data_IF_483010136418
#
_entry.id   IF_483010136418
#
_cell.length_a   1.000
_cell.length_b   1.000
_cell.length_c   1.000
_cell.angle_alpha   90.00
_cell.angle_beta   90.00
_cell.angle_gamma   90.00
#
_symmetry.space_group_name_H-M   'P 1'
#
loop_
_entity.id
_entity.type
_entity.pdbx_description
1 polymer ?
#
# COMPACT_ATOMS: atom_id res chain seq x y z
N UNK A 1 11.36 10.02 -12.50
CA UNK A 1 10.00 9.47 -12.39
C UNK A 1 9.30 7.81 -13.19
N UNK A 2 9.60 6.85 -12.83
CA UNK A 2 8.92 5.99 -13.69
C UNK A 2 7.00 5.72 -13.68
N UNK A 3 6.54 4.65 -13.48
CA UNK A 3 5.49 4.46 -13.76
C UNK A 3 3.99 4.78 -12.61
N UNK A 4 2.95 5.45 -12.79
CA UNK A 4 2.35 5.14 -11.39
C UNK A 4 1.94 3.98 -11.07
N UNK A 5 1.67 3.15 -9.88
CA UNK A 5 0.78 2.05 -10.00
C UNK A 5 -0.03 1.85 -10.15
N UNK A 6 -1.40 2.46 -10.44
CA UNK A 6 -2.37 2.25 -10.52
C UNK A 6 -2.05 1.79 -12.52
N UNK A 7 -1.26 2.46 -13.28
CA UNK A 7 -1.11 1.92 -14.80
C UNK A 7 -0.34 0.45 -14.32
N UNK A 8 0.72 0.00 -13.78
CA UNK A 8 0.94 -1.13 -13.96
C UNK A 8 0.13 -2.18 -13.35
N UNK A 9 -1.05 -1.73 -12.20
CA UNK A 9 -1.95 -2.53 -12.06
C UNK A 9 -2.90 -2.59 -13.47
N UNK A 10 -3.31 -1.59 -14.05
CA UNK A 10 -4.11 -2.34 -15.37
C UNK A 10 -3.69 -3.00 -16.33
N UNK A 11 -2.21 -2.82 -16.63
CA UNK A 11 -1.30 -3.79 -17.48
C UNK A 11 -1.39 -5.41 -17.00
N UNK A 12 -1.15 -5.42 -15.82
CA UNK A 12 -1.07 -6.38 -14.93
C UNK A 12 -2.65 -7.51 -15.36
N UNK A 13 -3.21 -6.47 -14.67
CA UNK A 13 -4.90 -7.69 -15.17
C UNK A 13 -4.61 -7.69 -16.22
N UNK A 14 -4.69 -7.10 -17.28
CA UNK A 14 -4.76 -7.45 -19.03
C UNK A 14 -3.47 -8.67 -19.36
N UNK A 15 -2.71 -8.52 -18.63
CA UNK A 15 -1.77 -9.83 -19.03
C UNK A 15 -2.30 -10.96 -17.91
N UNK A 16 -2.73 -10.84 -17.16
CA UNK A 16 -3.50 -12.33 -16.76
C UNK A 16 -4.49 -12.76 -16.79
N UNK A 17 -5.40 -11.81 -17.41
CA UNK A 17 -6.63 -12.16 -18.35
C UNK A 17 -6.27 -13.25 -19.65
N UNK A 18 -5.25 -12.82 -20.13
CA UNK A 18 -4.80 -13.79 -21.18
C UNK A 18 -4.28 -15.11 -20.70
N UNK A 19 -4.47 -15.15 -20.04
CA UNK A 19 -4.11 -16.83 -19.28
C UNK A 19 -4.83 -17.25 -18.28
N UNK A 20 -5.84 -16.70 -17.45
CA UNK A 20 -6.75 -17.18 -16.97
C UNK A 20 -8.53 -16.35 -16.61
N UNK A 21 -8.61 -17.31 -17.76
CA UNK A 21 -10.52 -16.72 -17.93
C UNK A 21 -11.49 -16.88 -16.50
N UNK A 22 -10.48 -17.12 -15.22
CA UNK A 22 -11.51 -17.32 -14.06
C UNK A 22 -11.36 -15.84 -13.61
N UNK A 23 -10.40 -14.62 -14.07
CA UNK A 23 -10.25 -13.47 -13.80
C UNK A 23 -11.52 -12.59 -14.38
N UNK A 24 -12.11 -11.81 -13.44
CA UNK A 24 -13.22 -11.06 -13.44
C UNK A 24 -12.68 -9.58 -13.04
N UNK A 25 -12.95 -8.41 -13.57
CA UNK A 25 -12.63 -7.09 -13.00
C UNK A 25 -13.69 -6.37 -13.04
N UNK A 26 -14.18 -5.48 -12.03
CA UNK A 26 -15.25 -4.58 -11.68
C UNK A 26 -15.07 -3.30 -11.52
N UNK A 27 -15.60 -2.35 -11.55
CA UNK A 27 -15.66 -0.99 -11.93
C UNK A 27 -16.71 0.26 -10.85
N UNK A 28 -16.26 0.91 -10.46
CA UNK A 28 -17.53 2.11 -9.82
C UNK A 28 -17.53 2.73 -10.59
N UNK A 29 -17.46 3.21 -12.23
CA UNK A 29 -18.00 4.20 -13.38
C UNK A 29 -16.40 5.32 -13.02
N UNK A 30 -15.37 4.37 -12.47
CA UNK A 30 -14.15 4.77 -12.60
C UNK A 30 -13.02 4.22 -13.26
N UNK A 31 -13.66 3.45 -14.24
CA UNK A 31 -12.29 2.70 -15.00
C UNK A 31 -11.08 3.18 -15.71
N UNK A 32 -11.59 4.54 -16.21
CA UNK A 32 -10.50 5.60 -16.45
C UNK A 32 -9.31 5.74 -16.00
N UNK A 33 -9.63 6.08 -14.32
CA UNK A 33 -8.72 6.87 -13.49
C UNK A 33 -8.29 5.52 -12.61
N UNK A 34 -8.70 4.28 -12.38
CA UNK A 34 -8.12 3.08 -11.86
C UNK A 34 -7.73 2.10 -12.93
N UNK A 35 -7.56 2.76 -14.12
CA UNK A 35 -6.99 1.72 -15.37
C UNK A 35 -7.54 0.35 -15.46
N UNK A 36 -8.61 -0.24 -14.83
CA UNK A 36 -9.41 -1.05 -14.93
C UNK A 36 -9.94 -1.39 -16.83
N UNK A 37 -10.00 -0.16 -17.38
CA UNK A 37 -10.44 0.13 -19.04
C UNK A 37 -9.45 -0.56 -19.75
N UNK A 38 -8.06 -1.02 -19.09
CA UNK A 38 -7.00 -1.47 -19.82
C UNK A 38 -7.61 -3.14 -20.39
N UNK A 39 -8.17 -3.57 -19.05
CA UNK A 39 -9.04 -4.81 -18.92
C UNK A 39 -10.39 -5.23 -20.01
N UNK A 40 -11.09 -3.90 -19.49
CA UNK A 40 -12.24 -4.11 -20.07
C UNK A 40 -12.26 -4.01 -21.54
N UNK A 41 -11.32 -3.36 -22.16
CA UNK A 41 -10.59 -3.22 -23.56
C UNK A 41 -10.41 -4.89 -24.41
N UNK A 42 -9.77 -5.49 -23.99
CA UNK A 42 -9.13 -6.51 -23.89
C UNK A 42 -10.07 -7.93 -23.69
N UNK A 43 -11.25 -7.89 -22.83
CA UNK A 43 -11.56 -8.52 -22.17
C UNK A 43 -13.36 -8.18 -21.71
N UNK A 44 -14.15 -7.32 -22.53
CA UNK A 44 -15.65 -7.07 -22.32
C UNK A 44 -16.55 -7.73 -21.63
N UNK A 45 -16.51 -9.05 -21.52
CA UNK A 45 -17.55 -10.35 -21.19
C UNK A 45 -17.24 -10.24 -19.78
N UNK A 46 -15.56 -9.96 -18.93
CA UNK A 46 -15.28 -10.77 -18.15
C UNK A 46 -15.07 -8.65 -16.82
N UNK A 47 -15.46 -7.77 -17.64
CA UNK A 47 -15.91 -6.70 -17.05
C UNK A 47 -16.67 -6.03 -16.82
N UNK A 48 -17.10 -5.43 -15.75
CA UNK A 48 -18.64 -5.27 -14.90
C UNK A 48 -18.40 -3.75 -14.33
N UNK A 49 -18.89 -2.98 -15.01
CA UNK A 49 -19.58 -1.99 -14.25
C UNK A 49 -20.54 -1.37 -13.78
N UNK A 50 -20.50 -1.04 -12.24
CA UNK A 50 -21.55 -1.48 -11.54
C UNK A 50 -22.66 0.09 -11.57
N UNK A 51 -21.36 1.28 -11.72
CA UNK A 51 -22.26 2.31 -11.80
C UNK A 51 -21.63 2.89 -10.13
N UNK A 52 -21.95 4.24 -9.67
CA UNK A 52 -21.34 4.74 -8.64
C UNK A 52 -22.10 4.23 -7.56
N UNK A 53 -21.79 2.71 -7.17
CA UNK A 53 -22.37 1.75 -6.52
C UNK A 53 -21.23 0.62 -5.57
N UNK A 54 -20.38 1.47 -5.11
CA UNK A 54 -19.54 0.41 -4.42
C UNK A 54 -19.52 -0.81 -3.60
N UNK A 55 -20.60 -0.07 -2.74
CA UNK A 55 -20.94 -1.31 -1.72
C UNK A 55 -21.44 -2.50 -2.43
N UNK A 56 -22.88 -2.17 -3.30
CA UNK A 56 -22.80 -2.87 -4.25
C UNK A 56 -22.17 -3.75 -5.19
N UNK A 57 -20.75 -3.00 -5.86
CA UNK A 57 -19.91 -3.52 -6.12
C UNK A 57 -19.30 -4.98 -5.61
N UNK A 58 -18.80 -3.93 -4.10
CA UNK A 58 -18.08 -5.34 -3.57
C UNK A 58 -19.11 -6.79 -2.91
N UNK A 59 -20.22 -6.62 -3.28
CA UNK A 59 -21.75 -7.77 -2.90
C UNK A 59 -21.33 -8.17 -4.13
N UNK A 60 -21.47 -8.09 -5.07
CA UNK A 60 -21.57 -8.94 -6.87
C UNK A 60 -20.39 -9.52 -6.92
N UNK A 61 -19.10 -8.65 -6.42
CA UNK A 61 -17.54 -9.68 -6.27
C UNK A 61 -17.50 -10.31 -5.36
N UNK A 62 -18.37 -10.36 -3.94
CA UNK A 62 -18.73 -11.88 -3.30
C UNK A 62 -19.20 -12.62 -4.29
N UNK A 63 -19.86 -12.13 -4.56
CA UNK A 63 -21.09 -13.80 -5.40
C UNK A 63 -20.56 -13.92 -6.52
N UNK A 64 -19.73 -13.46 -6.87
CA UNK A 64 -18.83 -14.03 -8.11
C UNK A 64 -17.62 -14.52 -7.73
N UNK A 65 -17.00 -14.71 -6.99
CA UNK A 65 -16.21 -15.39 -5.57
C UNK A 65 -16.53 -16.90 -5.44
N UNK A 66 -18.40 -16.27 -4.63
CA UNK A 66 -18.44 -17.45 -4.29
C UNK A 66 -19.18 -18.81 -5.08
N UNK A 67 -19.00 -17.98 -6.64
CA UNK A 67 -19.61 -19.00 -7.90
C UNK A 67 -18.32 -19.21 -8.29
N UNK A 68 -17.11 -19.36 -8.09
CA UNK A 68 -15.55 -19.64 -8.70
C UNK A 68 -14.44 -19.10 -9.04
N UNK A 69 -14.91 -17.53 -9.32
CA UNK A 69 -14.45 -16.35 -9.87
C UNK A 69 -13.52 -16.04 -9.18
N UNK A 70 -12.37 -14.97 -9.67
CA UNK A 70 -11.58 -14.47 -9.09
C UNK A 70 -12.26 -12.82 -9.55
N UNK A 71 -12.74 -12.08 -8.83
CA UNK A 71 -13.11 -10.64 -9.09
C UNK A 71 -11.77 -10.29 -8.16
N UNK A 72 -11.55 -8.84 -9.12
CA UNK A 72 -10.77 -7.93 -8.96
C UNK A 72 -11.62 -6.40 -8.81
N UNK A 73 -12.05 -6.20 -7.53
CA UNK A 73 -12.94 -5.05 -7.70
C UNK A 73 -11.98 -3.59 -7.26
N UNK A 74 -12.47 -2.86 -8.04
CA UNK A 74 -11.59 -1.12 -8.65
C UNK A 74 -12.53 -0.38 -8.01
N UNK A 75 -11.91 0.96 -7.28
CA UNK A 75 -12.43 2.19 -7.37
C UNK A 75 -11.21 2.84 -6.05
N UNK A 76 -11.66 4.30 -6.41
CA UNK A 76 -10.66 5.30 -5.06
C UNK A 76 -10.95 3.91 -3.91
N UNK A 77 -9.82 4.48 -2.70
CA UNK A 77 -9.82 4.14 -1.95
C UNK A 77 -10.78 4.45 -0.63
N UNK A 78 -10.78 6.01 -0.73
CA UNK A 78 -11.76 6.33 -0.35
C UNK A 78 -13.16 5.71 -0.09
N UNK A 79 -13.53 5.48 -1.26
CA UNK A 79 -15.25 4.83 -1.65
C UNK A 79 -14.93 3.14 -1.06
N UNK A 80 -13.95 2.54 -1.69
CA UNK A 80 -13.50 1.17 -1.56
C UNK A 80 -13.53 0.77 -0.24
N UNK A 81 -12.78 1.51 0.89
CA UNK A 81 -12.56 0.94 2.03
C UNK A 81 -12.99 2.00 3.06
N UNK A 82 -13.82 2.74 2.53
CA UNK A 82 -14.80 3.89 3.59
C UNK A 82 -16.15 3.64 3.47
N UNK A 83 -16.67 4.04 2.18
CA UNK A 83 -17.89 3.42 1.76
C UNK A 83 -18.68 2.14 2.67
N UNK A 84 -17.77 0.86 1.69
CA UNK A 84 -18.07 -0.38 1.35
C UNK A 84 -17.33 -1.52 2.18
N UNK A 85 -16.76 -1.03 3.59
CA UNK A 85 -16.42 -1.19 4.26
C UNK A 85 -16.73 -2.52 5.18
N UNK A 86 -18.45 -2.17 5.20
CA UNK A 86 -19.50 -3.39 6.11
C UNK A 86 -19.42 -4.29 5.01
N UNK A 87 -19.85 -4.30 3.73
CA UNK A 87 -19.68 -5.08 2.83
C UNK A 87 -18.12 -5.98 2.49
N UNK A 88 -17.09 -5.48 2.40
CA UNK A 88 -15.81 -6.18 2.56
C UNK A 88 -15.50 -6.65 3.48
N UNK A 89 -16.60 -6.50 4.95
CA UNK A 89 -16.03 -7.39 6.32
C UNK A 89 -17.06 -8.47 6.49
N UNK A 90 -18.45 -8.01 5.94
CA UNK A 90 -19.17 -9.50 6.06
C UNK A 90 -19.26 -10.30 4.94
N UNK A 91 -19.32 -9.50 3.74
CA UNK A 91 -19.91 -10.39 2.77
C UNK A 91 -18.33 -10.74 2.08
N UNK A 92 -17.33 -10.34 2.19
CA UNK A 92 -15.40 -11.00 1.92
C UNK A 92 -14.69 -11.98 2.90
N UNK A 93 -14.39 -10.63 4.25
CA UNK A 93 -13.31 -11.13 4.65
C UNK A 93 -14.21 -12.09 5.67
N UNK A 94 -15.46 -12.07 6.16
CA UNK A 94 -15.63 -12.91 6.79
C UNK A 94 -16.01 -14.56 6.41
N UNK A 95 -16.94 -14.41 5.39
CA UNK A 95 -16.53 -16.00 4.27
C UNK A 95 -15.47 -16.35 3.95
N UNK A 96 -14.24 -15.80 3.90
CA UNK A 96 -13.30 -16.01 3.63
C UNK A 96 -12.87 -15.77 1.74
N UNK A 97 -14.02 -14.89 1.41
CA UNK A 97 -14.07 -15.28 -0.19
C UNK A 97 -13.11 -14.66 -0.82
N UNK A 98 -12.69 -15.12 -2.32
CA UNK A 98 -11.00 -14.71 -3.24
C UNK A 98 -11.61 -13.46 -3.65
N UNK A 99 -11.83 -12.50 -2.93
CA UNK A 99 -11.90 -11.36 -3.79
C UNK A 99 -10.45 -10.19 -3.57
N UNK A 100 -10.40 -9.86 -4.36
CA UNK A 100 -9.34 -8.86 -5.25
C UNK A 100 -9.52 -7.48 -4.83
N UNK A 101 -9.87 -6.75 -3.48
CA UNK A 101 -9.85 -5.39 -3.59
C UNK A 101 -9.42 -4.33 -4.15
N UNK A 102 -8.67 -3.66 -5.07
CA UNK A 102 -7.77 -3.82 -5.72
C UNK A 102 -7.79 -1.93 -5.77
N UNK A 103 -8.09 -1.13 -4.54
CA UNK A 103 -8.08 0.65 -5.01
C UNK A 103 -7.08 1.32 -5.55
N UNK A 104 -7.59 2.06 -6.17
CA UNK A 104 -6.51 3.81 -6.68
C UNK A 104 -6.79 4.88 -5.79
N UNK A 105 -5.79 5.77 -6.10
CA UNK A 105 -5.71 7.20 -5.57
C UNK A 105 -5.90 7.24 -3.90
N UNK A 106 -4.90 5.91 -3.44
CA UNK A 106 -5.07 6.24 -1.70
C UNK A 106 -3.79 7.62 -1.36
N UNK A 107 -4.41 8.00 -0.51
CA UNK A 107 -2.93 8.90 0.16
C UNK A 107 -3.19 10.54 0.05
N UNK A 108 -2.46 11.51 0.36
CA UNK A 108 -2.57 12.30 0.33
C UNK A 108 -2.36 13.21 -1.70
N UNK A 109 -1.33 12.42 -2.34
CA UNK A 109 -0.90 12.50 -3.70
C UNK A 109 -2.05 12.17 -4.93
N UNK A 110 -3.54 11.64 -4.10
CA UNK A 110 -4.48 12.64 -5.22
C UNK A 110 -4.41 13.83 -4.96
N UNK A 111 -4.31 14.51 -4.73
CA UNK A 111 -3.95 15.99 -4.84
C UNK A 111 -5.20 16.95 -5.31
N UNK A 112 -5.36 17.03 -5.74
CA UNK A 112 -6.48 18.56 -6.49
C UNK A 112 -7.79 18.15 -5.54
N UNK A 113 -8.34 16.82 -5.92
CA UNK A 113 -9.47 16.86 -5.29
C UNK A 113 -9.96 16.65 -4.14
N UNK A 114 -8.76 17.10 -2.97
CA UNK A 114 -8.89 17.36 -1.57
C UNK A 114 -9.45 15.93 -0.32
N UNK A 115 -9.49 16.59 0.49
CA UNK A 115 -9.75 15.96 1.51
C UNK A 115 -11.13 14.78 1.33
N UNK A 116 -11.74 15.06 0.75
CA UNK A 116 -13.06 13.91 0.72
C UNK A 116 -12.75 12.55 -0.15
N UNK A 117 -11.46 12.86 -0.74
CA UNK A 117 -11.03 11.81 -2.07
C UNK A 117 -10.12 11.24 -1.70
N UNK A 118 -9.36 11.63 -0.58
CA UNK A 118 -7.71 11.37 -0.10
C UNK A 118 -7.99 10.42 1.25
N UNK A 119 -7.69 8.93 1.02
CA UNK A 119 -8.02 8.13 1.62
C UNK A 119 -6.48 7.94 3.02
N UNK A 120 -7.01 8.09 4.05
CA UNK A 120 -5.70 8.22 5.18
C UNK A 120 -5.72 7.28 6.49
N UNK A 121 -6.46 6.87 6.08
CA UNK A 121 -6.43 5.55 7.14
C UNK A 121 -6.91 4.27 6.76
N UNK A 122 -7.42 4.00 5.37
CA UNK A 122 -7.54 2.35 4.88
C UNK A 122 -6.82 1.39 5.54
N UNK A 123 -5.36 1.60 5.57
CA UNK A 123 -4.52 0.83 6.26
C UNK A 123 -5.35 0.09 7.34
N UNK A 124 -5.07 1.17 8.10
CA UNK A 124 -6.09 0.61 9.63
C UNK A 124 -7.61 0.40 9.25
N UNK A 125 -8.08 0.36 8.63
CA UNK A 125 -9.67 -0.38 8.24
C UNK A 125 -9.38 -1.47 7.88
N UNK A 126 -8.09 -1.78 7.41
CA UNK A 126 -8.30 -3.12 6.61
C UNK A 126 -7.56 -4.11 7.38
N UNK A 127 -6.90 -3.36 7.75
CA UNK A 127 -5.62 -4.17 9.08
C UNK A 127 -6.52 -4.66 9.95
N UNK A 128 -7.41 -3.98 10.31
CA UNK A 128 -8.43 -4.57 11.70
C UNK A 128 -9.46 -5.50 11.08
N UNK A 129 -9.68 -6.13 9.69
CA UNK A 129 -10.33 -7.41 9.26
C UNK A 129 -9.37 -8.45 9.66
N UNK A 130 -10.17 -9.64 10.32
CA UNK A 130 -10.03 -10.99 9.90
C UNK A 130 -10.00 -11.18 9.09
N UNK A 131 -9.06 -11.91 8.23
CA UNK A 131 -8.37 -12.64 6.95
C UNK A 131 -8.26 -11.85 6.01
N UNK A 132 -8.10 -10.46 6.12
CA UNK A 132 -7.65 -9.69 4.98
C UNK A 132 -5.90 -9.78 5.29
N UNK A 133 -5.88 -10.03 3.74
CA UNK A 133 -4.25 -9.59 3.13
C UNK A 133 -4.33 -8.23 2.96
N UNK A 134 -3.09 -7.23 3.61
CA UNK A 134 -3.29 -5.96 3.10
C UNK A 134 -1.46 -5.57 2.65
N UNK A 135 -1.79 -5.35 1.45
CA UNK A 135 -0.59 -4.52 0.51
C UNK A 135 -0.14 -3.21 -0.04
N UNK A 136 0.59 -2.72 0.03
CA UNK A 136 1.19 -1.20 -0.69
C UNK A 136 2.33 -1.55 -1.31
N UNK A 137 2.25 -1.84 -2.03
CA UNK A 137 3.32 -1.72 -3.11
C UNK A 137 3.98 -0.46 -3.31
N UNK A 138 5.36 -0.39 -3.80
CA UNK A 138 6.39 0.92 -3.05
C UNK A 138 6.47 1.32 -4.87
N UNK A 139 6.27 0.40 -6.20
CA UNK A 139 6.29 1.04 -7.53
C UNK A 139 5.93 0.00 -8.33
N UNK A 140 5.50 0.10 -9.61
CA UNK A 140 5.38 -0.27 -10.73
C UNK A 140 5.93 -1.70 -11.15
N UNK A 141 6.93 -1.93 -10.52
CA UNK A 141 7.75 -3.46 -10.96
C UNK A 141 6.70 -4.44 -9.84
N UNK A 142 7.01 -3.87 -8.19
CA UNK A 142 6.43 -4.85 -7.17
C UNK A 142 4.56 -4.64 -7.37
N UNK A 143 4.03 -3.30 -7.85
CA UNK A 143 2.55 -3.60 -8.28
C UNK A 143 2.53 -4.94 -9.08
N UNK A 144 3.19 -5.09 -9.95
CA UNK A 144 2.58 -6.15 -11.25
C UNK A 144 2.84 -7.91 -10.44
N UNK A 145 4.15 -7.67 -9.74
CA UNK A 145 4.61 -8.85 -8.25
C UNK A 145 3.52 -8.77 -7.92
N UNK A 146 2.71 -8.14 -7.03
CA UNK A 146 1.34 -8.25 -6.10
C UNK A 146 0.17 -8.74 -6.76
N UNK A 147 -0.02 -8.22 -7.60
CA UNK A 147 -1.15 -8.52 -8.35
C UNK A 147 -1.17 -9.54 -8.99
N UNK A 148 0.21 -10.45 -9.79
CA UNK A 148 0.45 -11.80 -10.19
C UNK A 148 0.07 -12.66 -8.78
N UNK A 149 1.14 -11.81 -8.15
CA UNK A 149 0.82 -13.02 -6.53
C UNK A 149 -1.15 -13.33 -6.34
N UNK A 150 -1.43 -12.16 -6.01
CA UNK A 150 -2.96 -11.89 -5.08
C UNK A 150 -4.06 -12.88 -6.23
N UNK A 151 -3.55 -12.53 -7.76
CA UNK A 151 -4.32 -13.56 -8.73
C UNK A 151 -4.39 -14.91 -8.13
N UNK A 152 -3.17 -15.68 -7.97
CA UNK A 152 -2.82 -17.54 -7.29
C UNK A 152 -3.35 -17.34 -5.80
N UNK A 153 -2.93 -16.36 -5.15
CA UNK A 153 -3.51 -16.59 -3.72
C UNK A 153 -5.30 -17.06 -3.43
N UNK A 154 -5.55 -17.97 -2.86
CA UNK A 154 -7.16 -17.88 -2.05
C UNK A 154 -7.48 -17.31 -1.11
N UNK A 155 -7.90 -16.17 -0.66
CA UNK A 155 -8.62 -15.60 0.07
C UNK A 155 -8.65 -13.88 -0.23
N UNK A 156 -9.10 -12.89 0.94
CA UNK A 156 -9.68 -11.45 0.66
C UNK A 156 -7.89 -10.35 0.55
N UNK A 157 -7.79 -10.16 -0.90
CA UNK A 157 -6.66 -9.23 -0.48
C UNK A 157 -7.09 -7.71 -0.52
N UNK A 158 -6.44 -6.95 0.31
CA UNK A 158 -6.49 -5.18 -0.20
C UNK A 158 -5.38 -4.95 -0.70
N UNK A 159 -5.36 -4.55 -2.03
CA UNK A 159 -4.10 -3.97 -2.87
C UNK A 159 -4.35 -2.40 -3.11
N UNK A 160 -3.21 -1.54 -2.24
CA UNK A 160 -3.33 -0.11 -2.08
C UNK A 160 -2.27 0.64 -2.87
N UNK A 161 -3.35 1.36 -4.12
CA UNK A 161 -2.22 2.09 -5.37
C UNK A 161 -2.77 3.21 -5.23
N UNK A 162 -1.31 4.03 -5.26
CA UNK A 162 -1.29 5.81 -5.49
C UNK A 162 -1.86 5.89 -6.68
N UNK A 163 -1.87 7.57 -7.25
CA UNK A 163 -2.60 8.48 -8.33
C UNK A 163 -1.08 8.69 -8.73
N UNK A 164 -0.77 9.22 -8.13
CA UNK A 164 0.72 9.68 -8.40
C UNK A 164 1.77 8.97 -9.22
N UNK A 165 3.04 9.52 -9.92
CA UNK A 165 4.12 8.22 -10.38
C UNK A 165 4.97 8.16 -9.20
N UNK A 166 5.71 6.78 -9.20
CA UNK A 166 6.42 6.66 -8.61
C UNK A 166 7.94 6.42 -8.91
N UNK A 167 8.52 6.71 -8.14
CA UNK A 167 10.24 5.75 -8.71
C UNK A 167 10.25 4.79 -8.78
N UNK A 168 11.05 4.07 -9.73
CA UNK A 168 10.95 2.39 -9.60
C UNK A 168 12.41 2.18 -8.86
N UNK A 169 12.19 1.37 -8.14
CA UNK A 169 13.17 1.44 -6.99
C UNK A 169 13.23 -0.18 -6.45
N UNK A 170 12.39 -1.11 -7.36
CA UNK A 170 12.32 -2.34 -6.72
C UNK A 170 12.37 -3.26 -8.57
N UNK A 171 13.38 -4.42 -8.08
CA UNK A 171 13.65 -5.04 -9.16
C UNK A 171 12.77 -5.84 -9.98
N UNK A 172 12.84 -5.51 -11.42
CA UNK A 172 11.36 -5.89 -12.25
C UNK A 172 10.88 -7.30 -12.20
N UNK A 173 11.99 -7.79 -11.57
CA UNK A 173 11.75 -10.01 -11.48
C UNK A 173 11.51 -10.30 -10.47
N UNK A 174 11.64 -9.50 -9.11
CA UNK A 174 11.61 -9.71 -7.70
C UNK A 174 10.21 -10.04 -7.73
N UNK A 175 10.03 -11.62 -7.25
CA UNK A 175 8.55 -12.11 -6.70
C UNK A 175 7.76 -11.27 -5.88
N UNK A 176 6.68 -11.63 -5.60
CA UNK A 176 6.00 -10.56 -4.26
C UNK A 176 6.07 -12.05 -3.61
N UNK A 177 6.10 -11.74 -2.05
CA UNK A 177 5.92 -12.87 -0.98
C UNK A 177 5.39 -12.32 0.31
N UNK A 178 4.25 -12.72 0.14
CA UNK A 178 3.53 -12.05 1.65
C UNK A 178 4.07 -12.33 2.94
N UNK A 179 3.75 -11.67 3.49
CA UNK A 179 4.83 -11.71 4.67
C UNK A 179 6.63 -11.38 5.30
N UNK A 180 6.94 -11.04 3.85
CA UNK A 180 8.65 -10.84 3.73
C UNK A 180 8.91 -9.35 2.77
N UNK A 181 9.93 -8.26 3.98
CA UNK A 181 9.97 -7.30 3.42
C UNK A 181 11.26 -7.55 2.40
N UNK A 182 11.54 -6.37 1.84
CA UNK A 182 12.92 -6.22 1.54
C UNK A 182 13.90 -5.30 2.03
N UNK A 183 14.95 -5.38 2.40
CA UNK A 183 16.20 -4.25 2.72
C UNK A 183 16.16 -4.24 1.40
N UNK A 184 16.77 -2.96 0.81
CA UNK A 184 16.85 -2.31 -0.53
C UNK A 184 18.31 -1.13 -0.21
N UNK A 185 18.24 -1.02 1.56
CA UNK A 185 20.11 -0.31 1.69
C UNK A 185 19.96 -1.02 3.03
N UNK A 186 21.29 -1.30 2.97
CA UNK A 186 22.12 -1.80 4.78
C UNK A 186 22.22 -0.14 4.86
N UNK A 187 22.60 -0.89 6.76
CA UNK A 187 22.66 0.82 7.99
C UNK A 187 22.91 -0.60 9.10
N UNK A 188 23.58 0.67 9.86
CA UNK A 188 23.92 0.21 11.48
C UNK A 188 23.51 1.51 12.59
N UNK A 189 23.47 2.26 12.01
CA UNK A 189 22.55 3.80 12.96
C UNK A 189 21.29 3.58 12.86
N UNK A 190 20.21 3.71 12.24
CA UNK A 190 19.08 3.59 12.29
C UNK A 190 18.39 2.78 11.02
N UNK A 191 17.02 2.78 11.59
CA UNK A 191 16.32 1.54 10.32
C UNK A 191 15.29 2.21 9.89
N UNK A 192 14.64 2.75 8.42
CA UNK A 192 13.77 3.04 8.13
C UNK A 192 12.88 2.08 7.73
N UNK A 193 11.80 1.62 8.06
CA UNK A 193 10.66 0.74 7.76
C UNK A 193 9.27 1.62 6.63
N UNK A 194 9.69 1.25 5.98
CA UNK A 194 8.82 2.34 4.87
C UNK A 194 7.85 1.76 3.69
N UNK A 195 6.60 1.96 3.00
CA UNK A 195 5.74 1.63 2.05
C UNK A 195 5.06 2.09 1.44
N UNK A 196 4.75 1.84 -0.09
CA UNK A 196 3.90 2.72 -1.08
C UNK A 196 5.28 4.05 -1.48
N UNK A 197 4.77 5.16 -1.85
CA UNK A 197 5.86 5.95 -2.01
C UNK A 197 6.79 6.72 -1.10
N UNK A 198 6.56 6.13 0.03
CA UNK A 198 7.61 6.66 0.90
C UNK A 198 8.80 5.56 1.25
N UNK A 199 8.94 4.73 0.35
CA UNK A 199 10.59 3.86 0.54
C UNK A 199 11.37 4.75 -0.67
N UNK A 200 10.81 5.17 -1.55
CA UNK A 200 11.85 6.18 -2.29
C UNK A 200 12.07 7.96 -1.93
N UNK A 201 11.37 7.98 -0.79
CA UNK A 201 11.99 8.91 0.41
C UNK A 201 12.82 8.85 1.07
N UNK A 202 12.29 7.26 1.58
CA UNK A 202 13.36 6.86 2.73
C UNK A 202 14.83 6.46 2.12
N UNK A 203 14.99 6.13 1.11
CA UNK A 203 16.23 5.84 -0.07
C UNK A 203 16.93 7.06 -0.09
N UNK A 204 16.22 7.91 -0.04
CA UNK A 204 16.75 9.31 -0.70
C UNK A 204 17.15 10.41 0.70
N UNK A 205 16.76 9.69 1.88
CA UNK A 205 16.73 9.92 3.25
C UNK A 205 18.16 9.62 3.99
N UNK A 206 18.28 8.19 3.40
CA UNK A 206 19.22 7.48 3.97
C UNK A 206 20.81 7.52 3.08
N UNK A 207 20.78 7.93 1.70
CA UNK A 207 21.46 8.80 0.82
C UNK A 207 22.05 10.27 1.12
N UNK A 208 21.59 10.78 1.73
CA UNK A 208 21.74 12.43 2.30
C UNK A 208 22.45 11.92 3.47
N UNK A 209 21.85 10.91 4.69
CA UNK A 209 22.28 10.71 6.03
C UNK A 209 24.13 9.83 5.71
N UNK A 210 23.87 9.11 4.86
CA UNK A 210 25.34 8.55 4.27
C UNK A 210 26.76 9.89 4.59
N UNK A 211 25.99 10.73 3.64
CA UNK A 211 27.38 11.72 3.25
C UNK A 211 27.64 12.46 4.53
N UNK A 212 26.90 12.42 5.36
CA UNK A 212 26.61 12.84 7.00
C UNK A 212 27.73 11.91 8.04
N UNK A 213 28.14 11.03 7.40
CA UNK A 213 28.56 9.38 8.07
C UNK A 213 27.85 8.69 9.31
N UNK A 214 26.44 8.87 8.45
CA UNK A 214 25.20 8.16 9.49
C UNK A 214 24.49 6.73 8.57
N UNK A 215 24.96 5.57 8.70
CA UNK A 215 24.38 4.77 7.91
C UNK A 215 23.54 3.85 8.47
N UNK A 216 22.12 4.56 7.33
CA UNK A 216 20.61 4.05 7.84
C UNK A 216 20.28 3.06 6.85
N UNK A 217 19.87 1.94 7.57
CA UNK A 217 19.47 0.64 6.51
C UNK A 217 17.88 1.34 5.66
N UNK A 218 17.81 0.77 4.88
CA UNK A 218 15.85 0.83 4.08
C UNK A 218 15.37 -0.21 4.29
N UNK A 219 13.87 -0.81 4.78
CA UNK A 219 13.38 -1.92 4.62
C UNK A 219 12.27 -1.37 3.86
N UNK A 220 12.00 -1.75 2.81
CA UNK A 220 10.69 -2.11 1.81
C UNK A 220 9.62 -3.25 2.75
N UNK A 221 8.83 -2.17 3.41
CA UNK A 221 7.52 -3.39 3.98
C UNK A 221 6.30 -3.36 3.10
N UNK A 222 5.92 -3.55 2.14
CA UNK A 222 4.91 -3.85 0.87
C UNK A 222 3.80 -4.30 1.59
N UNK A 223 4.21 -5.51 2.57
CA UNK A 223 3.45 -6.83 2.75
C UNK A 223 2.98 -6.05 4.32
N UNK A 224 2.03 -5.17 4.87
CA UNK A 224 1.55 -4.67 6.23
C UNK A 224 0.95 -6.23 6.73
N UNK A 225 0.31 -6.49 5.99
CA UNK A 225 -0.82 -8.18 6.55
C UNK A 225 -0.91 -9.30 6.11
N UNK A 226 -0.04 -10.19 6.23
CA UNK A 226 0.73 -10.55 7.16
C UNK A 226 2.01 -9.61 7.16
N UNK A 227 3.17 -9.23 8.14
CA UNK A 227 3.68 -8.02 8.68
C UNK A 227 4.97 -9.25 8.59
N UNK A 228 6.65 -8.90 8.30
CA UNK A 228 7.69 -9.34 8.54
C UNK A 228 8.37 -9.09 9.71
N UNK A 229 7.77 -9.84 10.93
CA UNK A 229 8.11 -9.70 12.14
C UNK A 229 9.72 -9.97 12.64
N UNK A 230 9.90 -10.99 11.76
CA UNK A 230 11.70 -11.33 11.70
C UNK A 230 12.26 -10.11 11.79
N UNK A 231 12.22 -9.27 10.29
CA UNK A 231 12.92 -8.28 9.83
C UNK A 231 12.78 -6.92 10.80
N UNK A 232 11.83 -6.83 11.28
CA UNK A 232 11.00 -5.85 12.41
C UNK A 232 12.21 -6.01 13.46
N UNK A 233 12.11 -7.30 14.15
CA UNK A 233 13.14 -7.39 15.48
C UNK A 233 14.41 -7.03 15.10
N UNK A 234 14.88 -8.04 13.76
CA UNK A 234 16.39 -7.91 13.62
C UNK A 234 16.72 -6.03 12.95
N UNK A 235 16.13 -5.56 12.65
CA UNK A 235 16.31 -4.27 12.52
C UNK A 235 16.39 -3.63 13.42
N UNK A 236 15.61 -3.99 14.61
CA UNK A 236 15.70 -2.80 15.62
C UNK A 236 16.81 -3.66 16.43
N UNK A 237 17.13 -4.82 16.78
CA UNK A 237 18.39 -5.48 17.29
C UNK A 237 19.52 -4.54 16.88
N UNK A 238 19.59 -4.42 15.39
CA UNK A 238 21.15 -4.20 14.99
C UNK A 238 21.08 -2.88 14.60
N UNK A 239 19.81 -1.80 14.68
CA UNK A 239 20.49 -0.64 14.32
C UNK A 239 19.92 0.17 15.65
N UNK A 240 19.35 -0.57 16.81
CA UNK A 240 18.65 0.16 17.87
C UNK A 240 17.90 1.24 17.89
N UNK A 241 17.25 1.94 16.73
CA UNK A 241 16.56 2.51 16.52
C UNK A 241 15.82 2.87 14.99
N UNK A 242 14.10 2.86 14.88
CA UNK A 242 12.93 2.23 13.80
C UNK A 242 12.36 3.52 13.63
N UNK A 243 12.45 4.13 12.30
CA UNK A 243 11.40 5.20 11.91
C UNK A 243 10.85 4.41 10.67
N UNK A 244 9.27 4.28 11.22
CA UNK A 244 8.40 3.86 9.81
C UNK A 244 7.99 5.30 9.46
N UNK A 245 7.57 5.05 7.75
CA UNK A 245 7.32 5.86 6.81
C UNK A 245 6.39 5.73 6.11
N UNK A 246 5.08 6.51 5.80
CA UNK A 246 4.05 5.60 5.02
C UNK A 246 3.35 7.37 4.92
N UNK A 247 2.44 7.12 3.45
CA UNK A 247 1.47 7.79 2.99
C UNK A 247 0.10 8.09 2.99
N UNK A 248 -0.05 8.06 4.63
CA UNK A 248 -1.13 7.13 5.79
C UNK A 248 -1.40 8.10 7.39
N UNK A 249 -2.21 7.66 8.08
CA UNK A 249 -2.19 8.46 9.39
C UNK A 249 -1.05 7.32 9.68
N UNK A 250 -0.31 8.20 11.21
CA UNK A 250 -0.04 7.42 11.79
C UNK A 250 -0.48 6.15 12.77
N UNK A 251 -1.72 6.16 13.17
CA UNK A 251 -2.78 5.98 13.68
C UNK A 251 -2.85 4.12 13.16
N UNK A 252 -2.42 3.40 13.58
CA UNK A 252 -2.68 2.06 13.08
C UNK A 252 -2.10 1.45 11.52
N UNK A 253 -1.92 2.53 10.89
CA UNK A 253 -1.01 1.87 9.78
C UNK A 253 0.32 0.77 9.46
N UNK A 254 1.15 1.52 9.00
CA UNK A 254 2.93 0.63 8.99
C UNK A 254 3.26 1.40 10.30
N UNK A 255 2.91 2.27 11.10
CA UNK A 255 3.48 2.47 12.30
C UNK A 255 2.92 1.80 13.56
N UNK A 256 1.58 1.44 13.33
CA UNK A 256 1.12 0.81 14.34
C UNK A 256 1.24 -0.47 14.33
N UNK A 257 1.31 -1.32 13.14
CA UNK A 257 1.85 -2.23 12.59
C UNK A 257 3.13 -2.81 13.43
N UNK A 258 4.49 -1.84 13.26
CA UNK A 258 5.63 -2.22 12.80
C UNK A 258 5.54 -1.92 15.09
N UNK A 259 4.98 -0.81 15.89
CA UNK A 259 4.78 -0.64 16.63
C UNK A 259 4.32 -1.77 17.72
N UNK A 260 3.27 -2.36 17.12
CA UNK A 260 2.52 -3.57 17.68
C UNK A 260 3.83 -4.95 18.14
N UNK A 261 4.25 -4.99 16.37
CA UNK A 261 5.23 -6.60 17.01
C UNK A 261 6.83 -5.61 17.59
N UNK A 262 7.51 -4.84 17.90
CA UNK A 262 7.90 -4.13 18.84
C UNK A 262 7.77 -4.43 20.57
N UNK A 263 6.51 -4.04 20.66
CA UNK A 263 6.26 -3.84 21.79
C UNK A 263 5.82 -5.72 22.79
N UNK A 264 5.27 -6.09 21.72
CA UNK A 264 5.43 -7.65 21.82
C UNK A 264 6.36 -8.57 21.99
N UNK A 265 7.31 -8.35 21.51
CA UNK A 265 8.84 -9.18 21.25
C UNK A 265 9.98 -8.68 21.96
N UNK A 266 10.26 -6.72 21.82
CA UNK A 266 11.61 -6.66 22.46
C UNK A 266 11.69 -4.69 22.02
N UNK A 267 10.72 -4.15 22.77
CA UNK A 267 10.62 -2.62 22.42
C UNK A 267 12.28 -2.16 22.34
N UNK A 268 11.78 -0.77 21.61
CA UNK A 268 12.99 -0.30 20.85
C UNK A 268 12.58 1.13 20.34
N UNK A 269 13.87 1.97 20.38
CA UNK A 269 13.21 3.54 20.32
C UNK A 269 12.64 3.74 18.78
N UNK A 270 11.83 4.28 18.73
CA UNK A 270 10.93 4.28 17.23
C UNK A 270 10.23 5.67 17.40
N UNK A 271 10.30 6.14 16.16
CA UNK A 271 9.55 7.42 15.33
C UNK A 271 8.42 6.99 14.70
N UNK A 272 7.46 7.59 14.11
CA UNK A 272 6.71 7.13 12.80
C UNK A 272 6.15 8.47 12.07
N UNK A 273 6.65 8.70 10.84
CA UNK A 273 6.32 9.89 9.60
C UNK A 273 5.32 9.19 9.11
N UNK A 274 4.22 9.82 9.16
CA UNK A 274 2.68 9.67 8.13
C UNK A 274 2.28 10.96 8.66
N UNK A 275 0.79 11.49 8.12
CA UNK A 275 -0.34 12.11 8.25
C UNK A 275 -0.31 12.23 9.93
N UNK A 276 -0.59 13.41 10.67
CA UNK A 276 -0.89 13.26 12.01
C UNK A 276 -2.14 12.84 12.66
N UNK A 277 -3.74 13.32 13.30
CA UNK A 277 -4.73 13.74 12.82
C UNK A 277 -5.02 14.78 12.90
N UNK A 278 -4.80 14.57 11.43
CA UNK A 278 -5.63 15.78 10.56
C UNK A 278 -6.32 14.96 8.95
N UNK A 279 -7.35 16.03 8.42
CA UNK A 279 -7.53 15.65 7.29
C UNK A 279 -6.29 16.05 6.39
N UNK A 280 -7.03 15.23 5.08
CA UNK A 280 -5.77 16.16 4.34
C UNK A 280 -6.42 17.37 2.98
N UNK A 281 -6.13 18.26 2.49
CA UNK A 281 -6.53 19.53 1.76
C UNK A 281 -6.08 19.48 0.22
N UNK A 282 -6.81 20.27 -0.18
CA UNK A 282 -6.57 20.38 -1.82
C UNK A 282 -5.45 21.13 -1.92
N UNK A 283 -4.21 20.48 -3.36
CA UNK A 283 -2.91 21.07 -3.64
C UNK A 283 -2.66 20.38 -4.66
N UNK A 284 -1.12 20.37 -5.14
CA UNK A 284 -0.60 19.81 -5.83
C UNK A 284 0.16 18.35 -5.13
N UNK A 285 -0.14 17.68 -6.03
CA UNK A 285 0.71 16.18 -4.53
C UNK A 285 2.15 16.25 -3.76
N UNK A 286 2.91 17.15 -4.75
CA UNK A 286 4.70 17.28 -4.27
C UNK A 286 4.48 18.23 -2.95
N UNK A 287 3.34 19.48 -3.78
CA UNK A 287 3.10 20.65 -2.36
C UNK A 287 2.75 19.93 -0.83
N UNK A 288 1.73 19.09 -1.22
CA UNK A 288 1.26 18.02 0.16
C UNK A 288 2.01 17.76 0.61
N UNK A 289 2.65 16.63 0.35
CA UNK A 289 4.10 15.89 0.83
C UNK A 289 5.31 16.61 1.41
N UNK A 290 5.16 18.01 1.03
CA UNK A 290 5.96 19.17 2.19
C UNK A 290 5.35 19.39 2.74
N UNK A 291 4.21 19.86 3.07
CA UNK A 291 3.08 20.23 3.44
C UNK A 291 2.94 19.68 4.83
N UNK A 292 2.92 18.22 4.94
CA UNK A 292 2.68 16.95 5.70
C UNK A 292 3.66 16.51 6.68
N UNK A 293 5.21 16.94 5.81
CA UNK A 293 5.85 16.39 6.62
C UNK A 293 6.55 15.18 5.97
N UNK A 294 5.69 14.48 4.76
CA UNK A 294 5.75 12.96 3.84
C UNK A 294 7.31 13.24 3.21
N UNK A 295 8.37 13.64 3.64
CA UNK A 295 9.60 14.22 2.80
C UNK A 295 10.51 13.33 3.20
N UNK A 296 12.00 13.06 2.49
CA UNK A 296 13.23 13.04 2.78
C UNK A 296 13.94 13.65 3.61
N UNK A 297 13.61 15.09 3.94
CA UNK A 297 14.31 16.31 4.82
C UNK A 297 13.77 15.78 6.55
N UNK A 298 12.03 15.39 6.36
CA UNK A 298 11.27 15.03 7.84
C UNK A 298 12.26 13.89 8.56
N UNK A 299 12.09 12.50 7.47
CA UNK A 299 12.63 11.60 7.44
C UNK A 299 14.39 11.59 8.27
N UNK A 300 15.00 12.38 7.66
CA UNK A 300 16.43 12.92 8.30
C UNK A 300 16.37 13.57 9.70
N UNK A 301 15.52 14.79 9.72
CA UNK A 301 15.25 15.22 11.09
C UNK A 301 15.31 14.11 12.39
N UNK A 302 13.88 13.15 11.74
CA UNK A 302 13.01 12.24 12.61
C UNK A 302 14.55 11.35 13.17
N UNK A 303 15.10 10.97 12.27
CA UNK A 303 16.77 10.10 12.14
C UNK A 303 17.76 10.53 13.35
N UNK A 304 18.25 11.67 13.27
CA UNK A 304 18.97 12.66 13.80
C UNK A 304 18.75 12.59 15.27
N UNK A 305 17.22 13.15 15.14
CA UNK A 305 16.54 13.27 16.88
C UNK A 305 16.89 12.01 17.20
N UNK A 306 16.15 10.81 16.83
CA UNK A 306 16.48 9.31 17.36
C UNK A 306 17.40 9.10 17.71
N UNK A 307 18.54 9.49 16.46
CA UNK A 307 19.95 8.70 17.12
C UNK A 307 20.28 9.28 18.42
N UNK A 308 19.97 11.01 18.53
CA UNK A 308 20.38 11.47 19.90
C UNK A 308 20.44 11.04 21.01
N UNK A 309 19.13 10.14 21.06
CA UNK A 309 18.60 9.81 22.28
C UNK A 309 19.03 8.27 22.21
N UNK A 310 19.55 7.37 21.76
CA UNK A 310 20.24 6.12 22.01
C UNK A 310 21.59 6.55 23.06
#
# INVERSE_FOLDING_TARGET
>A
MGKATRDAYGEALKELGAVNPDIVVLDADLSASTKTQVFAKAYPDRFFDTGIAEANMMGVAAGLAAAGKIPFASTFAVFGAGRAYEQIRNSICYPKLNVKVAVTHAGLTVGEDGATHQMLEDITLMRALPNMTVIVPADAAETKAAVKWAASYKGPVYIRMGRAKCDDIMPEDKPFVPGKSTTLKEGSDVTFIACGIMTAKALKAAETLEKQGISARVINMSSIKPIDEEAIVKAAEETGAIITAEEHTVKGGLGGAVAEVLALKKPYLMDMVGTEDTFGQSGKADELLEVYGLTAEHLISSALHLISRK
#
